data_IF_599916988611
#
_entry.id   IF_599916988611
#
_cell.length_a   1.000
_cell.length_b   1.000
_cell.length_c   1.000
_cell.angle_alpha   90.00
_cell.angle_beta   90.00
_cell.angle_gamma   90.00
#
_symmetry.space_group_name_H-M   'P 1'
#
loop_
_entity.id
_entity.type
_entity.pdbx_description
1 polymer ?
#
# COMPACT_ATOMS: atom_id res chain seq x y z
N UNK A 1 21.52 28.11 -32.23
CA UNK A 1 21.61 27.36 -33.58
C UNK A 1 19.96 26.86 -33.52
N UNK A 2 19.15 26.95 -34.50
CA UNK A 2 18.00 26.73 -34.96
C UNK A 2 17.39 25.48 -35.39
N UNK A 3 17.01 24.34 -34.63
CA UNK A 3 16.85 23.62 -35.54
C UNK A 3 15.42 23.47 -36.35
N UNK A 4 16.02 23.05 -37.57
CA UNK A 4 14.32 23.09 -38.47
C UNK A 4 14.13 21.75 -38.37
N UNK A 5 12.58 21.67 -37.96
CA UNK A 5 12.04 20.38 -38.08
C UNK A 5 11.26 19.68 -36.86
N UNK A 6 9.97 19.63 -36.54
CA UNK A 6 9.30 18.55 -35.45
C UNK A 6 10.12 18.09 -34.94
N UNK A 7 10.22 18.49 -33.71
CA UNK A 7 10.99 17.81 -32.37
C UNK A 7 10.52 18.00 -30.87
N UNK A 8 10.33 17.08 -29.93
CA UNK A 8 10.11 16.92 -28.42
C UNK A 8 11.49 17.34 -27.80
N UNK A 9 11.27 18.31 -26.87
CA UNK A 9 11.68 18.57 -25.69
C UNK A 9 11.46 18.15 -24.72
N UNK A 10 12.14 16.74 -24.33
CA UNK A 10 11.86 15.76 -22.60
C UNK A 10 12.97 15.72 -22.04
N UNK A 11 12.21 16.73 -20.47
CA UNK A 11 12.96 16.78 -19.44
C UNK A 11 12.51 15.24 -18.64
N UNK A 12 13.34 14.50 -18.54
CA UNK A 12 13.81 13.28 -17.78
C UNK A 12 14.07 13.77 -16.17
N UNK A 13 12.99 12.45 -15.50
CA UNK A 13 13.14 12.67 -14.07
C UNK A 13 14.95 12.39 -13.90
N UNK A 14 15.54 13.00 -12.34
CA UNK A 14 16.47 12.99 -11.79
C UNK A 14 16.12 11.81 -10.67
N UNK A 15 16.57 10.85 -10.74
CA UNK A 15 16.91 10.28 -9.00
C UNK A 15 17.71 10.29 -8.62
N UNK A 16 17.99 11.60 -7.73
CA UNK A 16 19.32 11.60 -6.54
C UNK A 16 19.44 10.71 -5.58
N UNK A 17 18.95 9.78 -5.42
CA UNK A 17 19.97 8.44 -4.69
C UNK A 17 20.50 8.03 -5.40
N UNK A 18 20.47 7.20 -6.69
CA UNK A 18 21.46 7.17 -7.61
C UNK A 18 22.02 8.09 -8.57
N UNK A 19 21.73 8.89 -8.88
CA UNK A 19 22.30 9.76 -9.39
C UNK A 19 22.10 10.21 -10.49
N UNK A 20 21.30 9.39 -11.21
CA UNK A 20 20.98 9.05 -12.54
C UNK A 20 19.59 9.74 -13.45
N UNK A 21 19.80 9.75 -14.39
CA UNK A 21 18.43 10.03 -15.34
C UNK A 21 17.18 8.99 -15.32
N UNK A 22 16.54 9.10 -14.67
CA UNK A 22 15.26 7.88 -14.79
C UNK A 22 14.63 7.76 -16.38
N UNK A 23 13.95 6.73 -16.61
CA UNK A 23 13.11 6.88 -17.78
C UNK A 23 12.12 7.26 -18.62
N UNK A 24 11.64 7.61 -17.55
CA UNK A 24 10.34 8.54 -17.24
C UNK A 24 10.80 9.58 -18.03
N UNK A 25 9.87 10.40 -18.76
CA UNK A 25 9.62 11.60 -19.22
C UNK A 25 8.73 12.18 -18.63
N UNK A 26 9.05 13.22 -17.80
CA UNK A 26 8.24 13.95 -16.95
C UNK A 26 7.22 15.52 -17.39
N UNK A 27 8.02 15.64 -18.48
CA UNK A 27 7.77 16.58 -19.26
C UNK A 27 7.77 16.73 -20.55
N UNK A 28 7.21 16.52 -21.61
CA UNK A 28 7.14 16.57 -22.77
C UNK A 28 6.67 18.09 -23.51
N UNK A 29 7.33 18.55 -24.21
CA UNK A 29 6.85 19.62 -24.88
C UNK A 29 7.25 19.08 -26.40
N UNK A 30 5.77 18.88 -26.91
CA UNK A 30 5.66 18.30 -28.41
C UNK A 30 5.25 19.59 -29.41
N UNK A 31 5.80 19.90 -30.62
CA UNK A 31 5.83 20.81 -31.12
C UNK A 31 5.97 21.17 -32.24
N UNK A 32 4.74 21.34 -33.39
CA UNK A 32 4.67 20.93 -34.68
C UNK A 32 5.17 22.10 -35.61
N UNK A 33 6.12 22.80 -35.67
CA UNK A 33 6.60 24.09 -36.10
C UNK A 33 8.34 23.68 -35.88
N UNK A 34 8.90 25.41 -36.16
CA UNK A 34 10.18 25.52 -35.72
C UNK A 34 10.38 26.64 -34.52
N UNK A 35 11.45 26.18 -33.90
CA UNK A 35 11.43 27.23 -32.28
C UNK A 35 12.87 27.56 -31.91
N UNK A 36 12.38 28.80 -31.74
CA UNK A 36 13.35 29.33 -31.58
C UNK A 36 13.63 29.77 -29.87
N UNK A 37 14.72 29.00 -29.02
CA UNK A 37 14.76 28.84 -27.60
C UNK A 37 15.57 30.55 -27.24
N UNK A 38 14.36 30.73 -26.33
CA UNK A 38 14.35 31.81 -25.62
C UNK A 38 14.59 31.63 -24.33
N UNK A 39 15.44 32.28 -23.18
CA UNK A 39 15.46 31.97 -21.75
C UNK A 39 14.14 32.46 -20.94
N UNK A 40 13.75 31.24 -20.42
CA UNK A 40 12.77 31.71 -19.66
C UNK A 40 12.75 32.24 -18.46
N UNK A 41 12.58 33.71 -18.16
CA UNK A 41 12.59 34.94 -17.14
C UNK A 41 11.53 34.59 -16.50
N UNK A 42 11.21 33.14 -15.71
CA UNK A 42 10.19 33.07 -14.15
C UNK A 42 10.22 31.44 -13.88
N UNK A 43 9.81 31.63 -12.72
CA UNK A 43 9.64 29.99 -12.11
C UNK A 43 9.01 29.09 -12.10
N UNK A 44 9.33 28.33 -12.62
CA UNK A 44 8.43 26.29 -13.17
C UNK A 44 8.94 25.92 -12.35
N UNK A 45 7.81 25.75 -11.24
CA UNK A 45 7.02 25.12 -10.31
C UNK A 45 5.96 23.93 -11.00
N UNK A 46 7.35 22.73 -10.47
CA UNK A 46 6.52 21.33 -10.93
C UNK A 46 5.44 20.91 -9.22
N UNK A 47 4.60 21.01 -8.52
CA UNK A 47 4.50 20.65 -7.22
C UNK A 47 3.46 19.59 -7.68
N UNK A 48 4.35 18.26 -6.81
CA UNK A 48 3.24 17.09 -6.75
C UNK A 48 2.31 17.59 -5.76
N UNK A 49 0.82 17.77 -6.31
CA UNK A 49 -0.41 18.02 -5.52
C UNK A 49 -1.11 16.53 -4.45
N UNK A 50 -0.44 16.03 -4.83
CA UNK A 50 -1.40 14.89 -4.37
C UNK A 50 -0.05 13.51 -3.74
N UNK A 51 -0.46 12.84 -2.73
CA UNK A 51 0.42 11.44 -2.32
C UNK A 51 -0.61 10.42 -2.23
N UNK A 52 -0.13 9.57 -3.08
CA UNK A 52 -0.92 8.21 -3.12
C UNK A 52 -0.62 6.65 -1.30
N UNK A 53 -1.27 6.87 -0.87
CA UNK A 53 -0.94 6.05 0.50
C UNK A 53 -1.95 4.74 0.06
N UNK A 54 -0.86 3.78 0.17
CA UNK A 54 -1.65 2.07 0.11
C UNK A 54 -2.32 2.14 1.21
N UNK A 55 -3.17 1.47 1.30
CA UNK A 55 -4.27 1.54 2.31
C UNK A 55 -5.10 0.02 2.71
N UNK A 56 -4.36 -0.72 1.77
CA UNK A 56 -4.91 -2.19 1.61
C UNK A 56 -4.03 -3.23 1.20
N UNK A 57 -4.52 -4.44 1.63
CA UNK A 57 -3.70 -5.67 0.71
C UNK A 57 -3.82 -5.93 -0.48
N UNK A 58 -4.37 -5.35 -1.08
CA UNK A 58 -4.16 -5.78 -2.83
C UNK A 58 -3.99 -4.63 -3.54
N UNK A 59 -3.76 -4.87 -4.95
CA UNK A 59 -3.56 -3.88 -5.89
C UNK A 59 -5.06 -3.15 -5.87
N UNK A 60 -4.47 -1.92 -6.35
CA UNK A 60 -5.83 -0.30 -6.71
C UNK A 60 -6.21 0.02 -5.41
N UNK A 61 -5.99 -0.84 -3.61
CA UNK A 61 -6.59 -0.32 -3.05
C UNK A 61 -5.61 1.23 -2.19
N UNK A 62 -5.56 2.01 -3.02
CA UNK A 62 -4.79 3.30 -2.88
C UNK A 62 -5.85 4.85 -2.32
N UNK A 63 -5.35 5.23 -1.33
CA UNK A 63 -6.07 6.98 -1.60
C UNK A 63 -5.28 7.35 -1.32
N UNK A 64 -5.16 8.80 -2.57
CA UNK A 64 -4.88 9.96 -2.55
C UNK A 64 -4.85 11.29 -1.64
N UNK A 65 -4.24 12.01 -1.45
CA UNK A 65 -3.83 12.76 -0.62
C UNK A 65 -3.48 13.91 -0.97
N UNK A 66 -4.08 15.19 -1.52
CA UNK A 66 -3.54 16.07 -1.84
C UNK A 66 -4.40 17.57 -0.76
N UNK A 67 -3.47 18.74 -0.09
CA UNK A 67 -3.77 19.42 0.31
C UNK A 67 -3.28 20.82 -0.76
N UNK A 68 -4.57 21.26 -0.96
CA UNK A 68 -4.53 22.55 -1.46
C UNK A 68 -3.65 23.66 -0.43
N UNK A 69 -2.81 24.39 -1.16
CA UNK A 69 -2.04 25.53 -0.79
C UNK A 69 -2.93 26.52 0.19
N UNK A 70 -2.58 26.20 1.24
CA UNK A 70 -3.37 27.05 2.67
C UNK A 70 -2.48 27.95 3.49
N UNK A 71 -1.51 28.33 2.48
CA UNK A 71 -0.72 29.79 2.59
C UNK A 71 -1.45 30.94 2.86
N UNK A 72 -0.75 32.29 3.45
CA UNK A 72 -1.61 33.57 3.11
C UNK A 72 -2.00 33.95 1.87
N UNK A 73 -0.77 33.28 0.84
CA UNK A 73 -0.98 33.65 -0.21
C UNK A 73 -1.92 32.63 -1.36
N UNK A 74 -1.75 31.61 -0.82
CA UNK A 74 -3.02 30.69 -1.13
C UNK A 74 -4.38 30.75 -0.59
N UNK A 75 -4.85 31.61 0.25
CA UNK A 75 -5.79 31.92 0.98
C UNK A 75 -6.44 33.02 0.53
N UNK A 76 -5.58 33.41 -0.54
CA UNK A 76 -5.62 35.11 -0.13
C UNK A 76 -5.60 36.71 0.49
N UNK A 77 -5.52 36.02 1.71
CA UNK A 77 -5.49 36.82 2.64
C UNK A 77 -4.24 37.64 3.27
N UNK A 78 -2.81 37.39 2.37
CA UNK A 78 -2.00 38.28 2.16
C UNK A 78 -2.09 39.91 1.99
N UNK A 79 -2.58 40.30 1.38
CA UNK A 79 -2.98 42.07 0.83
C UNK A 79 -4.03 42.18 1.55
N UNK A 80 -4.70 41.80 3.02
CA UNK A 80 -5.77 41.94 3.50
C UNK A 80 -5.54 43.39 4.23
N UNK A 81 -6.49 44.31 3.91
CA UNK A 81 -6.15 45.88 4.84
C UNK A 81 -7.44 46.58 5.29
N UNK A 82 -7.34 46.65 6.60
CA UNK A 82 -8.40 47.13 7.42
C UNK A 82 -8.52 49.03 7.67
N UNK A 83 -7.53 49.64 6.87
CA UNK A 83 -7.50 51.14 7.24
C UNK A 83 -8.56 51.90 7.25
N UNK A 84 -9.63 51.92 6.02
CA UNK A 84 -10.61 52.34 5.60
C UNK A 84 -12.03 51.18 6.12
N UNK A 85 -13.03 52.31 5.62
CA UNK A 85 -14.78 51.67 6.22
C UNK A 85 -14.27 50.82 4.87
N UNK A 86 -13.96 50.87 3.50
CA UNK A 86 -14.45 50.54 1.93
C UNK A 86 -13.16 48.69 2.19
N UNK A 87 -12.17 49.04 2.84
CA UNK A 87 -11.23 48.33 2.70
C UNK A 87 -11.32 47.05 3.95
N UNK A 88 -12.28 47.37 5.16
CA UNK A 88 -12.89 46.46 6.02
C UNK A 88 -13.68 45.68 5.61
N UNK A 89 -14.71 46.26 4.90
CA UNK A 89 -15.77 45.53 4.22
C UNK A 89 -15.39 44.63 3.26
N UNK A 90 -14.48 44.75 2.46
CA UNK A 90 -14.09 43.67 1.80
C UNK A 90 -12.64 42.58 2.40
N UNK A 91 -12.23 43.09 3.35
CA UNK A 91 -11.78 42.13 4.12
C UNK A 91 -12.65 41.09 4.97
N UNK A 92 -13.45 41.61 4.93
CA UNK A 92 -14.44 40.40 6.10
C UNK A 92 -15.08 39.34 4.99
N UNK A 93 -15.25 39.96 3.71
CA UNK A 93 -15.57 38.87 2.56
C UNK A 93 -14.75 38.09 2.25
N UNK A 94 -13.36 38.27 2.06
CA UNK A 94 -12.08 37.77 1.85
C UNK A 94 -11.65 36.67 2.60
N UNK A 95 -11.65 37.18 4.18
CA UNK A 95 -11.54 35.91 5.01
C UNK A 95 -12.87 34.91 5.44
N UNK A 96 -14.14 35.90 4.83
CA UNK A 96 -14.54 34.38 4.93
C UNK A 96 -14.87 33.57 4.15
N UNK A 97 -13.84 33.78 2.91
CA UNK A 97 -14.00 33.03 1.56
C UNK A 97 -12.98 32.04 1.90
N UNK A 98 -11.79 32.48 2.66
CA UNK A 98 -10.46 31.87 3.25
C UNK A 98 -11.16 31.18 4.20
N UNK A 99 -11.70 30.71 4.51
CA UNK A 99 -12.35 30.32 6.42
C UNK A 99 -13.24 29.17 5.97
N UNK A 100 -14.02 29.07 4.41
CA UNK A 100 -14.85 27.85 3.47
C UNK A 100 -13.80 27.46 3.33
N UNK A 101 -12.87 28.28 2.35
CA UNK A 101 -11.31 26.70 1.92
C UNK A 101 -10.78 25.92 2.73
N UNK A 102 -10.25 26.60 3.96
CA UNK A 102 -9.27 26.14 5.14
C UNK A 102 -11.08 24.88 5.55
N UNK A 103 -12.17 25.22 5.80
CA UNK A 103 -13.14 23.85 6.26
C UNK A 103 -13.48 23.31 5.46
N UNK A 104 -13.52 23.27 4.07
CA UNK A 104 -13.68 22.63 2.91
C UNK A 104 -12.86 21.41 2.73
N UNK A 105 -11.26 22.05 2.97
CA UNK A 105 -10.03 20.75 3.14
C UNK A 105 -10.03 20.02 4.51
N UNK A 106 -10.25 20.67 5.09
CA UNK A 106 -10.82 19.87 6.62
C UNK A 106 -11.64 18.79 6.13
N UNK A 107 -12.95 19.12 5.71
CA UNK A 107 -13.84 18.41 5.62
C UNK A 107 -13.59 16.66 4.30
N UNK A 108 -12.73 17.58 3.52
CA UNK A 108 -12.03 16.13 2.69
C UNK A 108 -10.70 15.60 3.64
N UNK A 109 -9.89 16.27 4.51
CA UNK A 109 -9.25 15.29 5.24
C UNK A 109 -10.13 14.13 6.13
N UNK A 110 -11.27 14.81 6.52
CA UNK A 110 -12.27 13.84 7.48
C UNK A 110 -12.63 13.03 7.31
N UNK A 111 -13.04 13.44 5.93
CA UNK A 111 -13.33 12.04 5.03
C UNK A 111 -12.33 10.89 4.06
N UNK A 112 -11.19 11.39 4.00
CA UNK A 112 -10.21 10.54 3.93
C UNK A 112 -9.64 9.68 5.55
N UNK A 113 -9.74 10.40 6.36
CA UNK A 113 -9.90 9.88 7.98
C UNK A 113 -10.73 9.01 8.14
N UNK A 114 -12.08 9.09 7.64
CA UNK A 114 -13.08 7.95 7.75
C UNK A 114 -13.10 6.52 7.27
N UNK A 115 -12.22 6.49 5.99
CA UNK A 115 -12.20 6.08 4.93
C UNK A 115 -11.05 4.89 5.42
N UNK A 116 -10.16 5.52 6.38
CA UNK A 116 -8.75 5.11 6.72
C UNK A 116 -9.41 3.87 8.02
N UNK A 117 -9.62 4.79 8.94
CA UNK A 117 -10.40 4.36 10.21
C UNK A 117 -11.53 2.88 9.62
N UNK A 118 -12.23 2.97 8.13
CA UNK A 118 -12.92 1.86 7.71
C UNK A 118 -12.08 0.80 7.06
N UNK A 119 -10.82 0.89 6.74
CA UNK A 119 -10.34 0.02 5.96
C UNK A 119 -9.40 -0.77 7.17
N UNK A 120 -8.84 0.42 8.67
CA UNK A 120 -8.37 -0.42 9.02
C UNK A 120 -9.10 -1.36 10.16
N UNK A 121 -10.50 -0.88 9.87
CA UNK A 121 -11.41 -2.15 11.02
C UNK A 121 -11.65 -2.94 9.94
N UNK A 122 -11.47 -3.45 8.88
CA UNK A 122 -12.14 -4.09 7.62
C UNK A 122 -10.55 -5.09 7.56
N UNK A 123 -9.58 -4.50 7.44
CA UNK A 123 -8.41 -5.09 7.71
C UNK A 123 -7.90 -5.79 8.61
N UNK A 124 -8.37 -5.34 10.14
CA UNK A 124 -8.24 -6.00 11.10
C UNK A 124 -9.16 -7.42 11.08
N UNK A 125 -10.47 -7.16 10.70
CA UNK A 125 -11.40 -8.66 10.59
C UNK A 125 -10.56 -9.46 9.70
N UNK A 126 -10.19 -9.04 8.57
CA UNK A 126 -9.62 -10.16 7.74
C UNK A 126 -8.59 -10.47 8.36
N UNK A 127 -7.32 -10.18 9.34
CA UNK A 127 -6.51 -10.43 9.82
C UNK A 127 -6.67 -11.61 10.62
N UNK A 128 -7.93 -11.15 11.74
CA UNK A 128 -8.61 -12.17 12.66
C UNK A 128 -8.86 -13.51 11.83
N UNK A 129 -10.11 -13.56 10.87
CA UNK A 129 -9.98 -14.42 9.74
C UNK A 129 -8.95 -15.34 9.31
N UNK A 130 -7.73 -14.91 8.86
CA UNK A 130 -6.46 -15.40 8.16
C UNK A 130 -5.98 -16.19 9.51
N UNK A 131 -5.86 -15.41 10.52
CA UNK A 131 -5.00 -16.01 11.63
C UNK A 131 -5.55 -17.57 12.32
N UNK A 132 -7.07 -17.16 12.20
CA UNK A 132 -8.20 -18.22 12.43
C UNK A 132 -7.90 -19.38 11.34
N UNK A 133 -7.71 -18.97 10.19
CA UNK A 133 -7.74 -20.13 9.14
C UNK A 133 -6.56 -20.54 9.27
N UNK A 134 -5.44 -20.04 9.56
CA UNK A 134 -4.03 -20.60 9.23
C UNK A 134 -3.83 -21.40 11.22
N UNK A 135 -4.53 -20.87 12.02
CA UNK A 135 -4.97 -22.06 13.24
C UNK A 135 -5.04 -23.38 12.93
N UNK A 136 -6.52 -23.20 12.24
CA UNK A 136 -7.21 -24.43 11.76
C UNK A 136 -6.12 -25.27 11.00
N UNK A 137 -5.53 -24.82 9.72
CA UNK A 137 -4.68 -25.16 9.39
C UNK A 137 -3.38 -26.01 9.91
N UNK A 138 -2.81 -25.51 10.72
CA UNK A 138 -1.85 -25.98 11.31
C UNK A 138 -2.23 -26.97 12.25
N UNK A 139 -3.48 -26.78 13.16
CA UNK A 139 -4.17 -27.69 14.21
C UNK A 139 -4.38 -29.13 13.41
N UNK A 140 -4.93 -28.59 12.48
CA UNK A 140 -5.18 -30.24 11.18
C UNK A 140 -4.00 -31.15 10.75
N UNK A 141 -3.03 -30.19 10.16
CA UNK A 141 -1.84 -30.67 9.81
C UNK A 141 -1.00 -31.27 11.17
N UNK A 142 -0.67 -30.65 12.45
CA UNK A 142 -0.60 -31.39 13.49
C UNK A 142 -1.31 -32.74 13.87
N UNK A 143 -2.82 -32.85 13.98
CA UNK A 143 -3.11 -33.37 14.08
C UNK A 143 -3.24 -34.83 13.14
N UNK A 144 -3.12 -34.82 12.33
CA UNK A 144 -2.86 -35.30 10.70
C UNK A 144 -1.26 -36.47 11.02
N UNK A 145 -0.05 -35.29 11.68
CA UNK A 145 1.16 -35.82 11.28
C UNK A 145 1.17 -37.15 13.17
N UNK A 146 0.58 -35.96 13.79
CA UNK A 146 0.35 -37.16 15.34
C UNK A 146 -0.59 -38.48 14.78
N UNK A 147 -1.32 -38.47 14.36
CA UNK A 147 -2.58 -39.75 13.75
C UNK A 147 -1.03 -40.82 13.13
N UNK A 148 -0.57 -40.26 12.04
CA UNK A 148 0.33 -41.00 11.44
C UNK A 148 1.68 -41.61 12.20
N UNK A 149 2.04 -40.50 13.11
CA UNK A 149 3.15 -40.84 14.10
C UNK A 149 2.46 -42.15 15.02
N UNK A 150 1.38 -41.81 15.89
CA UNK A 150 0.83 -43.08 16.19
C UNK A 150 0.66 -44.55 16.04
N UNK A 151 0.05 -44.00 14.61
CA UNK A 151 -0.10 -45.45 13.55
C UNK A 151 0.74 -45.84 12.84
N UNK A 152 2.07 -45.23 12.85
CA UNK A 152 3.56 -46.15 12.79
C UNK A 152 3.59 -46.26 14.25
N UNK A 153 3.72 -45.63 15.52
CA UNK A 153 3.95 -46.25 16.62
C UNK A 153 3.48 -47.88 16.99
N UNK A 154 1.98 -47.67 17.04
CA UNK A 154 1.13 -48.92 16.65
C UNK A 154 1.63 -50.13 16.04
N UNK A 155 1.94 -49.99 14.69
CA UNK A 155 2.21 -50.94 13.44
C UNK A 155 4.23 -51.53 14.34
N UNK A 156 4.70 -50.31 14.67
CA UNK A 156 5.94 -51.27 15.05
C UNK A 156 5.92 -51.75 16.16
N UNK A 157 4.82 -51.82 17.24
CA UNK A 157 4.65 -52.29 18.14
C UNK A 157 4.29 -53.28 18.22
N UNK A 158 2.63 -53.44 17.46
CA UNK A 158 2.26 -54.98 16.39
C UNK A 158 3.60 -55.35 15.89
N UNK A 159 4.20 -55.34 15.00
CA UNK A 159 5.21 -55.78 14.45
C UNK A 159 6.20 -56.23 15.46
N UNK A 160 6.91 -55.86 16.37
CA UNK A 160 7.14 -56.76 17.39
C UNK A 160 6.51 -57.80 18.09
N UNK A 161 5.29 -57.02 18.68
CA UNK A 161 4.35 -58.66 19.06
C UNK A 161 3.82 -59.78 17.99
N UNK A 162 3.92 -59.65 17.30
CA UNK A 162 3.57 -60.24 15.88
C UNK A 162 5.04 -60.71 15.82
N UNK A 163 6.31 -60.69 15.40
CA UNK A 163 7.48 -61.58 15.18
C UNK A 163 7.37 -62.39 17.21
N UNK A 164 7.00 -61.88 18.16
CA UNK A 164 7.31 -62.30 18.99
C UNK A 164 6.13 -63.84 19.01
N UNK A 165 4.74 -63.39 18.52
CA UNK A 165 3.98 -64.13 18.41
C UNK A 165 4.13 -65.33 17.70
N UNK A 166 4.59 -64.97 16.80
CA UNK A 166 4.87 -65.65 15.14
C UNK A 166 6.38 -66.93 15.31
N UNK A 167 7.34 -66.45 16.92
CA UNK A 167 8.17 -67.43 16.96
C UNK A 167 7.91 -67.97 18.04
N UNK A 168 7.14 -68.01 18.65
CA UNK A 168 6.48 -68.92 19.53
C UNK A 168 4.96 -70.06 18.94
N UNK A 169 4.45 -69.77 17.76
CA UNK A 169 3.57 -70.90 17.23
C UNK A 169 4.72 -72.18 17.18
N UNK A 170 5.69 -71.64 16.64
CA UNK A 170 6.77 -72.66 15.83
C UNK A 170 7.16 -73.62 17.26
N UNK A 171 7.26 -73.14 18.24
CA UNK A 171 8.03 -73.88 19.58
C UNK A 171 6.16 -75.09 19.75
N UNK A 172 5.58 -74.28 19.85
CA UNK A 172 4.35 -74.78 20.11
C UNK A 172 4.06 -76.48 19.49
N UNK A 173 4.47 -76.49 17.93
CA UNK A 173 3.69 -77.37 17.19
C UNK A 173 4.56 -78.28 17.18
N UNK A 174 6.29 -78.26 17.48
CA UNK A 174 7.56 -78.25 18.02
C UNK A 174 7.24 -79.77 19.36
N UNK A 175 6.32 -79.08 20.22
CA UNK A 175 5.92 -80.06 21.21
C UNK A 175 4.87 -81.18 20.58
N UNK A 176 3.69 -80.70 19.91
CA UNK A 176 3.26 -82.12 19.02
C UNK A 176 3.57 -82.83 17.96
N UNK A 177 5.30 -82.40 17.42
CA UNK A 177 5.80 -83.35 16.87
C UNK A 177 6.53 -84.16 17.55
N UNK A 178 6.25 -84.05 19.01
CA UNK A 178 7.86 -84.82 19.68
C UNK A 178 6.91 -85.97 20.76
N UNK A 179 5.40 -85.50 20.57
CA UNK A 179 5.00 -86.44 21.25
C UNK A 179 3.79 -87.53 20.63
#
# INVERSE_FOLDING_TARGET
>A
MAKNGAGSITFKGWDSTNSKYTGVSLITVTTNGAYTLYSLTGKVEITGTESNFQIGANEGQVVGLGISDMTTTGLGVDSVTVTDHASAQSAISVIDEAIRKVSEERGKLGAIQNRLEHTINNLKTAHENLTSAESRIRDTDMAMEMTNFTKNNILNQAAQAMLAQSNQLPQGILQLLKS
#
